data_IF_159747017060
#
_entry.id   IF_159747017060
#
_cell.length_a   1.000
_cell.length_b   1.000
_cell.length_c   1.000
_cell.angle_alpha   90.00
_cell.angle_beta   90.00
_cell.angle_gamma   90.00
#
_symmetry.space_group_name_H-M   'P 1'
#
loop_
_entity.id
_entity.type
_entity.pdbx_description
1 polymer ?
#
# COMPACT_ATOMS: atom_id res chain seq x y z
N UNK A 1 -29.12 -39.48 -1.60
CA UNK A 1 -28.00 -38.32 -0.85
C UNK A 1 -28.32 -37.29 -2.08
N UNK A 2 -27.74 -36.92 -2.86
CA UNK A 2 -28.22 -35.70 -3.48
C UNK A 2 -29.04 -34.67 -3.32
N UNK A 3 -30.35 -35.43 -4.09
CA UNK A 3 -31.61 -34.90 -3.76
C UNK A 3 -31.82 -34.45 -1.85
N UNK A 4 -31.28 -34.98 -1.01
CA UNK A 4 -30.78 -34.67 0.27
C UNK A 4 -29.84 -33.23 0.31
N UNK A 5 -28.54 -33.72 -0.62
CA UNK A 5 -27.91 -32.19 -0.28
C UNK A 5 -28.39 -31.22 -0.76
N UNK A 6 -28.92 -31.37 -2.00
CA UNK A 6 -29.82 -30.17 -3.10
C UNK A 6 -30.93 -29.27 -1.75
N UNK A 7 -31.55 -30.41 -1.49
CA UNK A 7 -33.08 -29.32 -0.61
C UNK A 7 -32.10 -28.69 0.91
N UNK A 8 -31.31 -29.15 1.41
CA UNK A 8 -30.33 -28.87 2.80
C UNK A 8 -29.84 -27.42 1.95
N UNK A 9 -29.56 -27.42 0.80
CA UNK A 9 -28.73 -26.22 0.08
C UNK A 9 -29.92 -25.24 -0.20
N UNK A 10 -30.82 -25.43 -0.70
CA UNK A 10 -32.15 -24.59 -1.22
C UNK A 10 -32.80 -24.13 0.55
N UNK A 11 -32.72 -24.54 1.61
CA UNK A 11 -33.42 -24.82 2.22
C UNK A 11 -31.86 -23.75 2.89
N UNK A 12 -31.30 -23.50 2.70
CA UNK A 12 -29.78 -22.49 3.71
C UNK A 12 -30.12 -21.49 2.92
N UNK A 13 -30.68 -21.45 1.42
CA UNK A 13 -30.19 -20.09 1.27
C UNK A 13 -31.82 -19.70 1.07
N UNK A 14 -32.61 -19.74 1.36
CA UNK A 14 -34.18 -19.49 1.26
C UNK A 14 -34.80 -17.63 1.26
N UNK A 15 -33.65 -17.59 2.70
CA UNK A 15 -33.58 -16.50 3.02
C UNK A 15 -32.79 -15.15 2.33
N UNK A 16 -32.09 -15.57 1.78
CA UNK A 16 -31.19 -15.27 0.88
C UNK A 16 -31.63 -14.86 -0.56
N UNK A 17 -32.82 -15.53 -1.18
CA UNK A 17 -32.97 -15.69 -2.90
C UNK A 17 -33.79 -15.97 -2.95
N UNK A 18 -34.69 -15.07 -3.78
CA UNK A 18 -35.83 -14.89 -4.65
C UNK A 18 -36.36 -16.04 -4.73
N UNK A 19 -37.53 -16.86 -5.56
CA UNK A 19 -38.26 -17.92 -5.68
C UNK A 19 -37.69 -18.22 -7.30
N UNK A 20 -37.34 -17.48 -8.16
CA UNK A 20 -36.49 -17.39 -9.48
C UNK A 20 -35.56 -17.73 -9.32
N UNK A 21 -34.62 -17.50 -8.45
CA UNK A 21 -32.63 -17.06 -8.39
C UNK A 21 -33.16 -19.17 -7.65
N UNK A 22 -33.83 -19.40 -6.25
CA UNK A 22 -33.83 -20.69 -5.77
C UNK A 22 -34.12 -21.37 -6.77
N UNK A 23 -34.99 -21.59 -8.03
CA UNK A 23 -35.85 -22.59 -9.23
C UNK A 23 -34.33 -22.21 -9.69
N UNK A 24 -33.56 -21.49 -10.18
CA UNK A 24 -32.74 -21.70 -10.95
C UNK A 24 -31.59 -22.56 -10.65
N UNK A 25 -31.14 -22.00 -9.39
CA UNK A 25 -30.28 -22.47 -8.07
C UNK A 25 -30.51 -24.46 -8.08
N UNK A 26 -31.59 -24.39 -8.32
CA UNK A 26 -32.28 -25.88 -8.06
C UNK A 26 -32.03 -26.69 -9.58
N UNK A 27 -32.15 -26.38 -10.31
CA UNK A 27 -31.81 -26.85 -11.83
C UNK A 27 -30.34 -26.66 -12.23
N UNK A 28 -29.59 -26.25 -11.46
CA UNK A 28 -28.26 -25.88 -11.89
C UNK A 28 -27.41 -27.06 -11.30
N UNK A 29 -27.60 -26.96 -9.42
CA UNK A 29 -27.86 -28.05 -9.44
C UNK A 29 -28.02 -29.78 -9.24
N UNK A 30 -28.92 -29.92 -9.71
CA UNK A 30 -29.39 -31.05 -10.47
C UNK A 30 -28.44 -31.63 -11.30
N UNK A 31 -28.38 -30.66 -12.65
CA UNK A 31 -27.74 -30.93 -13.87
C UNK A 31 -26.08 -31.23 -13.52
N UNK A 32 -25.52 -30.36 -12.56
CA UNK A 32 -23.58 -30.53 -12.25
C UNK A 32 -23.66 -31.58 -11.69
N UNK A 33 -24.69 -32.47 -10.68
CA UNK A 33 -24.42 -33.09 -9.96
C UNK A 33 -25.15 -34.35 -10.30
N UNK A 34 -25.76 -34.49 -11.81
CA UNK A 34 -25.98 -35.63 -12.30
C UNK A 34 -25.40 -36.59 -12.73
N UNK A 35 -24.10 -36.27 -12.64
CA UNK A 35 -23.05 -37.34 -12.95
C UNK A 35 -21.75 -37.41 -12.00
N UNK A 36 -22.37 -36.78 -10.73
CA UNK A 36 -21.36 -36.97 -9.89
C UNK A 36 -21.55 -37.89 -8.46
N UNK A 37 -20.74 -38.82 -8.66
CA UNK A 37 -20.77 -40.03 -7.25
C UNK A 37 -20.69 -39.27 -6.08
N UNK A 38 -21.67 -39.62 -5.17
CA UNK A 38 -21.53 -38.75 -3.63
C UNK A 38 -21.22 -39.60 -2.52
N UNK A 39 -19.79 -39.84 -2.20
CA UNK A 39 -19.43 -41.07 -1.43
C UNK A 39 -19.63 -40.37 0.35
N UNK A 40 -19.77 -40.41 1.14
CA UNK A 40 -19.80 -39.70 2.32
C UNK A 40 -18.50 -40.08 3.07
N UNK A 41 -17.37 -38.87 2.78
CA UNK A 41 -16.31 -39.50 3.60
C UNK A 41 -16.78 -39.14 4.70
N UNK A 42 -16.57 -40.20 5.76
CA UNK A 42 -16.30 -39.95 6.90
C UNK A 42 -15.20 -39.04 7.52
N UNK A 43 -15.57 -37.78 8.55
CA UNK A 43 -14.73 -36.74 9.01
C UNK A 43 -13.78 -37.81 9.64
N UNK A 44 -12.82 -37.49 8.65
CA UNK A 44 -11.21 -37.65 9.28
C UNK A 44 -11.44 -35.92 10.09
N UNK A 45 -11.17 -35.68 11.61
CA UNK A 45 -10.37 -34.43 12.00
C UNK A 45 -9.04 -34.39 11.57
N UNK A 46 -9.20 -33.41 10.22
CA UNK A 46 -8.53 -32.67 9.92
C UNK A 46 -8.32 -31.37 10.81
N UNK A 47 -7.84 -31.10 11.53
CA UNK A 47 -7.92 -29.51 11.94
C UNK A 47 -8.01 -28.97 10.86
N UNK A 48 -8.52 -28.06 10.22
CA UNK A 48 -8.72 -26.66 9.59
C UNK A 48 -7.86 -26.10 10.30
N UNK A 49 -6.33 -26.17 10.06
CA UNK A 49 -5.44 -24.87 10.14
C UNK A 49 -5.66 -23.62 8.67
N UNK A 50 -6.56 -23.03 10.17
CA UNK A 50 -7.12 -21.69 10.08
C UNK A 50 -5.98 -20.78 8.85
N UNK A 51 -6.10 -20.79 7.96
CA UNK A 51 -5.38 -19.91 6.47
C UNK A 51 -5.30 -18.17 6.93
N UNK A 52 -4.14 -18.05 7.51
CA UNK A 52 -3.78 -16.71 7.80
C UNK A 52 -3.58 -16.10 6.28
N UNK A 53 -4.89 -15.31 6.00
CA UNK A 53 -4.63 -15.12 4.12
C UNK A 53 -4.65 -13.82 4.40
N UNK A 54 -4.12 -13.04 5.38
CA UNK A 54 -2.69 -11.78 5.31
C UNK A 54 -1.53 -11.99 5.31
N UNK A 55 -1.24 -13.47 5.55
CA UNK A 55 0.39 -13.25 5.71
C UNK A 55 0.41 -13.97 3.59
N UNK A 56 -0.74 -14.74 3.98
CA UNK A 56 -1.02 -15.22 2.23
C UNK A 56 -0.92 -14.33 1.66
N UNK A 57 -1.35 -13.46 1.30
CA UNK A 57 -1.25 -12.23 0.34
C UNK A 57 -0.27 -11.27 0.59
N UNK A 58 0.49 -11.31 1.82
CA UNK A 58 2.26 -10.48 1.84
C UNK A 58 2.90 -11.10 1.30
N UNK A 59 2.78 -12.56 1.29
CA UNK A 59 3.95 -13.03 0.55
C UNK A 59 3.98 -13.14 -0.70
N UNK A 60 2.63 -13.22 -1.12
CA UNK A 60 2.06 -13.13 -3.15
C UNK A 60 2.65 -11.90 -3.61
N UNK A 61 2.48 -10.88 -2.69
CA UNK A 61 2.70 -9.34 -2.85
C UNK A 61 4.76 -8.98 -2.72
N UNK A 62 4.95 -9.62 -1.81
CA UNK A 62 5.92 -9.78 -1.87
C UNK A 62 6.78 -10.51 -2.93
N UNK A 63 6.67 -11.35 -3.50
CA UNK A 63 7.43 -12.26 -5.07
C UNK A 63 6.95 -10.91 -6.03
N UNK A 64 5.74 -10.60 -6.15
CA UNK A 64 5.38 -9.05 -7.08
C UNK A 64 6.09 -8.01 -6.98
N UNK A 65 7.42 -7.93 -6.20
CA UNK A 65 8.34 -6.82 -5.78
C UNK A 65 7.97 -5.98 -4.98
N UNK A 66 6.60 -5.72 -4.54
CA UNK A 66 6.49 -4.89 -3.34
C UNK A 66 7.28 -4.83 -2.40
N UNK A 67 7.78 -3.68 -1.84
CA UNK A 67 9.00 -3.29 -1.50
C UNK A 67 8.14 -3.45 0.29
N UNK A 68 9.38 -4.23 1.54
CA UNK A 68 8.67 -3.77 2.78
C UNK A 68 8.16 -3.23 3.41
N UNK A 69 8.50 -1.80 3.09
CA UNK A 69 7.81 -0.62 3.52
C UNK A 69 6.55 -0.67 2.73
N UNK A 70 6.25 -0.92 1.83
CA UNK A 70 4.51 -1.50 1.27
C UNK A 70 4.06 -2.65 1.97
N UNK A 71 4.90 -3.39 2.33
CA UNK A 71 3.94 -4.82 2.69
C UNK A 71 3.72 -4.39 4.53
N UNK A 72 4.89 -3.79 5.29
CA UNK A 72 4.10 -3.22 6.49
C UNK A 72 3.12 -2.33 6.69
N UNK A 73 3.34 -1.57 5.37
CA UNK A 73 1.44 -0.77 5.48
C UNK A 73 0.55 -1.29 5.11
N UNK A 74 0.87 -2.04 4.22
CA UNK A 74 -0.73 -3.49 4.07
C UNK A 74 -0.94 -4.00 5.32
N UNK A 75 0.01 -4.60 6.04
CA UNK A 75 0.18 -5.68 7.07
C UNK A 75 -0.69 -4.63 8.30
N UNK A 76 -0.58 -3.84 8.52
CA UNK A 76 -0.76 -2.64 9.30
C UNK A 76 -2.40 -2.42 8.89
N UNK A 77 -2.56 -1.90 7.85
CA UNK A 77 -3.75 -1.20 7.58
C UNK A 77 -5.09 -2.32 7.23
N UNK A 78 -4.49 -3.66 6.93
CA UNK A 78 -5.98 -5.07 6.75
C UNK A 78 -5.63 -5.53 8.03
N UNK A 79 -4.53 -5.43 8.76
CA UNK A 79 -4.62 -6.54 10.12
C UNK A 79 -6.13 -5.12 11.18
N UNK A 80 -5.56 -3.99 11.07
CA UNK A 80 -6.64 -3.01 11.86
C UNK A 80 -8.02 -2.92 11.79
N UNK A 81 -7.96 -2.92 10.64
CA UNK A 81 -9.54 -3.48 9.27
C UNK A 81 -10.53 -4.63 10.08
N UNK A 82 -9.08 -5.89 10.16
CA UNK A 82 -10.00 -6.93 10.63
C UNK A 82 -10.31 -7.24 12.30
N UNK A 83 -9.28 -6.82 13.10
CA UNK A 83 -9.61 -6.39 14.30
C UNK A 83 -10.57 -5.58 14.29
N UNK A 84 -11.05 -4.35 13.90
CA UNK A 84 -12.15 -3.88 14.34
C UNK A 84 -13.55 -4.08 13.84
N UNK A 85 -13.40 -5.05 12.65
CA UNK A 85 -14.85 -5.84 11.97
C UNK A 85 -15.02 -7.03 12.90
N UNK A 86 -14.07 -7.74 13.19
CA UNK A 86 -14.04 -8.78 13.83
C UNK A 86 -14.87 -10.30 12.94
N UNK A 87 -15.00 -10.38 11.93
CA UNK A 87 -15.54 -11.42 11.17
C UNK A 87 -14.35 -12.10 10.62
N UNK A 88 -14.51 -13.42 10.66
CA UNK A 88 -13.88 -14.31 9.39
C UNK A 88 -13.82 -13.00 8.11
N UNK A 89 -12.54 -13.48 7.17
CA UNK A 89 -12.32 -12.55 6.13
C UNK A 89 -13.16 -12.83 5.00
N UNK A 90 -13.57 -14.10 4.70
CA UNK A 90 -14.81 -14.69 3.45
C UNK A 90 -15.75 -14.13 4.08
N UNK A 91 -16.45 -13.76 4.86
CA UNK A 91 -17.74 -13.51 5.34
C UNK A 91 -17.75 -11.55 5.74
N UNK A 92 -16.97 -11.15 5.27
CA UNK A 92 -16.78 -9.49 5.08
C UNK A 92 -17.45 -9.09 3.88
N UNK A 93 -18.55 -7.97 3.91
CA UNK A 93 -19.59 -7.65 2.90
C UNK A 93 -19.20 -6.09 3.01
N UNK A 94 -19.38 -5.25 1.73
CA UNK A 94 -19.65 -4.16 1.62
C UNK A 94 -19.62 -3.29 2.40
N UNK A 95 -20.90 -3.67 3.35
CA UNK A 95 -21.78 -2.35 4.32
C UNK A 95 -20.32 -2.54 5.64
N UNK A 96 -20.39 -3.82 5.69
CA UNK A 96 -18.49 -3.60 7.02
C UNK A 96 -17.85 -2.91 6.79
N UNK A 97 -17.00 -2.56 5.85
CA UNK A 97 -15.88 -1.86 4.85
C UNK A 97 -16.71 -0.27 4.94
N UNK A 98 -17.93 -0.12 4.59
CA UNK A 98 -18.50 1.16 4.82
C UNK A 98 -18.00 1.61 5.88
N UNK A 99 -18.85 1.11 6.99
CA UNK A 99 -19.11 1.77 8.05
C UNK A 99 -17.21 1.78 8.73
N UNK A 100 -16.64 0.46 8.42
CA UNK A 100 -15.30 1.02 8.79
C UNK A 100 -14.39 1.73 8.60
N UNK A 101 -14.90 2.00 7.10
CA UNK A 101 -14.04 3.31 6.77
C UNK A 101 -14.77 5.01 7.22
N UNK A 102 -15.64 5.16 7.49
CA UNK A 102 -16.69 6.26 7.99
C UNK A 102 -16.27 6.28 9.49
N UNK A 103 -16.16 5.36 10.44
CA UNK A 103 -15.55 5.26 11.42
C UNK A 103 -14.39 5.67 11.82
N UNK A 104 -13.28 5.13 10.65
CA UNK A 104 -12.09 5.24 11.03
C UNK A 104 -11.86 7.04 10.23
N UNK A 105 -12.63 7.35 9.42
CA UNK A 105 -12.40 8.78 8.99
C UNK A 105 -13.08 9.75 10.12
N UNK A 106 -13.50 9.69 11.29
CA UNK A 106 -14.59 10.31 11.96
C UNK A 106 -13.77 10.16 13.30
N UNK A 107 -12.86 9.35 13.64
CA UNK A 107 -12.19 9.04 14.86
C UNK A 107 -10.48 9.59 14.62
N UNK A 108 -10.13 9.23 13.52
CA UNK A 108 -8.70 9.40 13.18
C UNK A 108 -8.84 11.17 12.29
N UNK A 109 -9.89 11.76 12.59
CA UNK A 109 -10.12 12.95 11.41
C UNK A 109 -9.16 13.05 10.26
N UNK A 110 -9.40 11.56 9.63
CA UNK A 110 -8.50 11.66 8.53
C UNK A 110 -9.08 12.10 7.29
N UNK A 111 -7.97 12.61 6.10
CA UNK A 111 -8.25 13.35 5.12
C UNK A 111 -8.98 12.18 3.94
N UNK A 112 -9.77 12.80 2.91
CA UNK A 112 -10.53 12.17 1.61
C UNK A 112 -9.28 11.30 1.27
N UNK A 113 -7.79 11.84 1.06
CA UNK A 113 -6.64 10.88 0.30
C UNK A 113 -6.43 10.10 0.93
N UNK A 114 -6.45 9.95 2.43
CA UNK A 114 -6.14 9.07 3.27
C UNK A 114 -7.03 7.81 3.39
N UNK A 115 -8.49 8.10 3.27
CA UNK A 115 -9.51 7.23 3.06
C UNK A 115 -9.51 6.23 2.14
N UNK A 116 -9.07 6.97 0.88
CA UNK A 116 -9.18 6.72 -0.67
C UNK A 116 -8.00 5.39 -0.48
N UNK A 117 -6.52 5.65 0.24
CA UNK A 117 -5.94 5.26 -0.19
C UNK A 117 -6.13 3.84 0.88
N UNK A 118 -6.58 3.63 2.14
CA UNK A 118 -6.83 2.51 2.67
C UNK A 118 -8.24 2.06 1.82
N UNK A 119 -9.16 2.33 1.32
CA UNK A 119 -9.95 1.59 0.09
C UNK A 119 -8.78 1.08 -1.10
N UNK A 120 -8.21 1.73 -1.10
CA UNK A 120 -7.04 1.20 -2.39
C UNK A 120 -6.49 -0.23 -2.07
N UNK A 121 -6.05 -0.27 -0.95
CA UNK A 121 -5.24 -1.59 -0.22
C UNK A 121 -6.33 -2.73 0.07
N UNK A 122 -8.04 -1.96 0.43
CA UNK A 122 -8.76 -3.40 1.02
C UNK A 122 -8.75 -3.86 -0.75
N UNK A 123 -8.94 -2.74 -1.83
CA UNK A 123 -9.08 -3.09 -3.04
C UNK A 123 -8.27 -4.37 -2.98
N UNK A 124 -6.67 -3.99 -3.26
CA UNK A 124 -6.08 -5.26 -3.73
C UNK A 124 -6.03 -6.40 -2.98
N UNK A 125 -6.36 -6.35 -1.77
CA UNK A 125 -6.13 -7.72 -0.68
C UNK A 125 -7.18 -8.51 -1.47
N UNK A 126 -8.92 -8.02 -1.11
CA UNK A 126 -10.12 -8.81 -1.47
C UNK A 126 -10.15 -9.28 -3.07
N UNK A 127 -9.54 -8.14 -3.77
CA UNK A 127 -9.50 -8.71 -5.79
C UNK A 127 -8.25 -9.88 -5.39
N UNK A 128 -7.20 -9.89 -4.83
CA UNK A 128 -6.42 -10.77 -4.37
C UNK A 128 -7.29 -12.57 -4.16
N UNK A 129 -8.35 -12.07 -2.99
CA UNK A 129 -8.84 -13.22 -2.39
C UNK A 129 -9.72 -14.09 -3.42
N UNK A 130 -10.46 -12.72 -4.29
CA UNK A 130 -11.23 -13.33 -5.06
C UNK A 130 -10.30 -14.09 -6.36
N UNK A 131 -9.41 -13.55 -7.16
CA UNK A 131 -8.48 -14.27 -8.14
C UNK A 131 -7.73 -15.77 -7.54
N UNK A 132 -7.69 -15.43 -6.42
CA UNK A 132 -7.59 -16.87 -5.73
C UNK A 132 -8.49 -18.12 -5.30
N UNK A 133 -9.55 -17.23 -5.63
CA UNK A 133 -11.49 -18.06 -5.33
C UNK A 133 -11.57 -18.31 -4.29
N UNK A 134 -10.48 -17.64 -2.70
CA UNK A 134 -10.75 -17.60 -1.53
C UNK A 134 -12.59 -16.73 -1.51
N UNK A 135 -12.93 -16.28 -2.48
CA UNK A 135 -14.60 -15.27 -2.05
C UNK A 135 -14.89 -15.28 -3.77
N UNK A 136 -16.27 -15.26 -3.65
CA UNK A 136 -16.84 -15.39 -4.87
C UNK A 136 -16.51 -13.96 -5.42
N UNK A 137 -16.65 -12.92 -4.91
CA UNK A 137 -16.94 -11.47 -5.20
C UNK A 137 -15.98 -10.44 -3.96
N UNK A 138 -15.22 -10.24 -4.42
CA UNK A 138 -14.85 -8.46 -4.12
C UNK A 138 -15.66 -7.93 -3.35
N UNK A 139 -15.70 -7.77 -1.75
CA UNK A 139 -17.07 -6.21 -0.93
C UNK A 139 -16.47 -5.32 -1.63
N UNK A 140 -14.98 -4.75 -1.67
CA UNK A 140 -14.74 -3.74 -2.30
C UNK A 140 -15.14 -2.94 -3.35
N UNK A 141 -15.66 -3.76 -4.51
CA UNK A 141 -16.10 -3.84 -5.88
C UNK A 141 -16.89 -2.61 -5.73
N UNK A 142 -18.13 -1.89 -4.71
CA UNK A 142 -18.99 -1.46 -4.88
C UNK A 142 -18.82 0.17 -3.87
N UNK A 143 -17.38 0.05 -3.74
CA UNK A 143 -16.83 0.97 -3.26
C UNK A 143 -15.77 2.17 -3.82
N UNK A 144 -16.45 2.86 -4.47
CA UNK A 144 -16.03 3.68 -5.69
C UNK A 144 -14.96 4.55 -5.31
N UNK A 145 -14.24 5.39 -5.96
CA UNK A 145 -13.38 6.10 -5.23
C UNK A 145 -13.68 7.54 -4.89
N UNK A 146 -12.95 8.10 -3.60
CA UNK A 146 -13.05 8.88 -2.85
C UNK A 146 -12.58 9.84 -3.27
N UNK A 147 -13.77 11.15 -3.83
CA UNK A 147 -12.86 12.06 -4.57
C UNK A 147 -12.73 13.23 -3.64
N UNK A 148 -11.23 13.40 -3.84
CA UNK A 148 -10.95 14.94 -2.66
C UNK A 148 -10.65 15.42 -3.95
N UNK A 149 -10.64 16.72 -2.73
CA UNK A 149 -10.39 18.10 -3.79
C UNK A 149 -8.87 18.29 -3.99
N UNK A 150 -8.33 18.60 -4.95
CA UNK A 150 -7.06 18.69 -5.30
C UNK A 150 -6.85 20.22 -4.98
N UNK A 151 -6.06 20.76 -4.05
CA UNK A 151 -5.27 21.98 -3.62
C UNK A 151 -4.02 21.91 -3.78
N UNK A 152 -3.82 23.54 -4.62
CA UNK A 152 -2.56 23.72 -5.17
C UNK A 152 -1.74 23.78 -3.69
N UNK A 153 -0.65 23.21 -3.75
CA UNK A 153 0.15 23.56 -2.23
C UNK A 153 0.86 25.23 -3.11
N UNK A 154 1.45 25.45 -1.61
CA UNK A 154 2.26 26.64 -1.08
C UNK A 154 3.50 26.06 -1.61
N UNK A 155 4.78 26.33 -2.55
CA UNK A 155 6.40 26.29 -2.79
C UNK A 155 6.75 27.63 -2.08
N UNK A 156 7.69 27.49 -1.52
CA UNK A 156 8.75 28.20 -1.72
C UNK A 156 8.96 29.36 -2.29
N UNK A 157 8.95 30.88 -2.60
CA UNK A 157 9.59 31.59 -3.42
C UNK A 157 10.88 32.01 -3.55
N UNK A 158 11.44 32.52 -4.62
CA UNK A 158 13.16 32.34 -4.53
C UNK A 158 13.50 33.68 -3.24
N UNK A 159 12.49 33.85 -3.13
CA UNK A 159 13.09 35.68 -2.06
C UNK A 159 13.30 34.92 -0.41
N UNK A 160 12.35 33.97 -0.10
CA UNK A 160 12.14 32.65 0.73
C UNK A 160 13.06 31.57 0.70
N UNK A 161 13.60 31.16 0.03
CA UNK A 161 14.73 30.51 -0.31
C UNK A 161 15.96 31.38 -0.28
N UNK A 162 16.42 32.31 -0.86
CA UNK A 162 17.62 33.02 -0.35
C UNK A 162 17.62 33.30 0.94
N UNK A 163 16.11 33.85 2.04
CA UNK A 163 15.92 33.90 2.84
C UNK A 163 16.61 32.94 4.12
N UNK A 164 16.05 31.88 3.79
CA UNK A 164 16.82 30.32 4.41
C UNK A 164 18.05 30.27 4.24
N UNK A 165 18.59 30.74 3.14
CA UNK A 165 20.33 30.26 2.89
C UNK A 165 21.21 31.75 3.77
N UNK A 166 20.81 32.59 3.88
CA UNK A 166 21.16 33.87 4.85
C UNK A 166 21.19 33.27 6.16
N UNK A 167 19.97 32.73 6.39
CA UNK A 167 20.00 32.67 8.21
C UNK A 167 20.52 31.08 8.37
N UNK A 168 21.14 30.48 7.49
CA UNK A 168 21.51 29.20 7.91
C UNK A 168 23.59 29.07 8.19
N UNK A 169 23.37 29.12 9.18
CA UNK A 169 24.89 29.04 10.06
C UNK A 169 25.84 27.66 9.83
N UNK A 170 24.87 26.68 9.24
CA UNK A 170 25.47 25.17 9.33
C UNK A 170 25.73 25.05 8.10
N UNK A 171 27.40 24.65 8.13
CA UNK A 171 27.66 24.50 6.24
C UNK A 171 26.92 23.18 5.68
N UNK A 172 26.26 22.29 6.96
CA UNK A 172 26.19 21.11 5.91
C UNK A 172 24.37 21.31 5.51
N UNK A 173 23.67 22.25 6.93
CA UNK A 173 21.97 22.87 6.28
C UNK A 173 22.31 23.37 4.93
N UNK A 174 23.06 24.21 4.51
CA UNK A 174 22.79 24.89 3.51
C UNK A 174 23.34 24.24 2.64
N UNK A 175 24.51 23.13 2.65
CA UNK A 175 24.70 22.50 1.41
C UNK A 175 23.49 21.56 1.25
N UNK A 176 22.45 21.15 1.95
CA UNK A 176 21.60 20.36 1.82
C UNK A 176 20.19 20.78 1.12
N UNK A 177 20.08 22.31 2.01
CA UNK A 177 18.99 23.31 1.00
C UNK A 177 19.10 23.44 -0.20
N UNK A 178 20.67 23.67 -0.91
CA UNK A 178 21.14 24.04 -2.09
C UNK A 178 20.95 22.89 -3.47
N UNK A 179 21.11 21.86 -2.83
CA UNK A 179 21.19 20.37 -3.36
C UNK A 179 19.77 19.98 -3.84
N UNK A 180 19.00 20.13 -2.48
CA UNK A 180 17.50 20.09 -2.98
C UNK A 180 16.65 20.75 -3.69
N UNK A 181 17.28 22.33 -3.17
CA UNK A 181 16.86 23.51 -4.33
C UNK A 181 16.87 23.26 -5.89
N UNK A 182 18.34 22.64 -6.30
CA UNK A 182 18.89 23.00 -7.51
C UNK A 182 18.48 21.66 -8.15
N UNK A 183 18.52 20.26 -7.14
CA UNK A 183 18.36 19.32 -8.10
C UNK A 183 16.36 18.90 -8.40
N UNK A 184 16.17 19.21 -7.30
CA UNK A 184 14.63 18.40 -7.25
C UNK A 184 15.03 17.19 -6.63
N UNK A 185 15.57 16.75 -6.12
CA UNK A 185 15.68 15.23 -5.96
C UNK A 185 14.94 14.79 -4.46
N UNK A 186 14.18 14.00 -4.06
CA UNK A 186 13.46 13.81 -2.93
C UNK A 186 14.76 13.39 -1.86
N UNK A 187 13.88 14.05 -0.35
CA UNK A 187 14.83 14.12 0.53
C UNK A 187 15.24 12.14 0.36
N UNK A 188 14.53 11.62 0.59
CA UNK A 188 14.66 10.33 0.75
C UNK A 188 16.22 9.47 -0.60
N UNK A 189 16.21 10.42 -1.30
CA UNK A 189 17.14 9.85 -2.26
C UNK A 189 18.53 10.63 -1.93
N UNK A 190 17.99 11.79 -1.11
CA UNK A 190 19.20 12.68 -0.48
C UNK A 190 19.85 12.22 0.82
N UNK A 191 19.27 11.19 1.24
CA UNK A 191 20.19 10.69 2.31
C UNK A 191 20.81 9.05 2.00
N UNK A 192 20.37 8.79 1.19
CA UNK A 192 21.24 7.65 0.25
C UNK A 192 22.40 8.01 -0.33
N UNK A 193 22.15 8.95 -0.65
CA UNK A 193 23.17 9.89 -1.45
C UNK A 193 25.01 9.65 -1.06
N UNK A 194 26.31 9.59 -1.70
CA UNK A 194 26.88 8.80 -1.31
C UNK A 194 28.18 10.27 -1.73
N UNK A 195 29.48 10.09 -1.11
CA UNK A 195 30.37 11.18 -1.60
C UNK A 195 30.39 10.50 -3.10
N UNK A 196 30.65 9.28 -3.28
CA UNK A 196 30.93 9.07 -4.75
C UNK A 196 30.23 8.99 -5.80
N UNK A 197 29.16 9.35 -5.04
CA UNK A 197 27.95 9.04 -6.42
C UNK A 197 27.93 10.45 -6.94
N UNK A 198 29.05 11.66 -6.16
CA UNK A 198 28.48 13.02 -7.26
C UNK A 198 30.09 13.38 -8.10
N UNK A 199 29.67 13.68 -9.13
CA UNK A 199 30.78 14.30 -9.99
C UNK A 199 31.00 16.20 -9.73
N UNK A 200 31.55 16.75 -9.17
CA UNK A 200 31.73 17.82 -9.32
C UNK A 200 32.41 18.49 -10.29
N UNK A 201 32.93 18.00 -10.91
CA UNK A 201 33.54 18.44 -12.53
C UNK A 201 32.73 19.12 -12.87
N UNK A 202 31.48 17.53 -13.18
CA UNK A 202 30.16 17.97 -14.44
C UNK A 202 29.35 18.51 -13.65
N UNK A 203 29.40 18.44 -12.15
CA UNK A 203 28.14 19.15 -11.12
C UNK A 203 26.83 18.26 -11.65
N UNK A 204 26.82 16.60 -11.60
CA UNK A 204 25.73 15.58 -11.69
C UNK A 204 25.90 14.84 -10.02
N UNK A 205 24.86 14.19 -10.23
CA UNK A 205 24.94 13.12 -9.31
C UNK A 205 24.08 11.92 -9.69
N UNK A 206 24.15 10.32 -9.32
CA UNK A 206 23.24 9.75 -9.76
C UNK A 206 22.68 9.27 -8.48
N UNK A 207 21.22 9.70 -8.22
CA UNK A 207 19.97 9.66 -7.10
C UNK A 207 19.27 7.90 -7.96
N UNK A 208 18.84 7.33 -6.75
CA UNK A 208 18.47 5.96 -6.91
C UNK A 208 16.11 6.47 -6.15
N UNK A 209 16.03 6.20 -7.29
CA UNK A 209 14.30 6.35 -7.24
C UNK A 209 14.04 5.32 -6.65
N UNK A 210 12.38 5.66 -6.49
CA UNK A 210 11.50 4.54 -6.35
C UNK A 210 11.59 3.39 -7.23
N UNK A 211 11.25 1.70 -6.75
CA UNK A 211 11.46 0.53 -7.24
C UNK A 211 13.05 0.60 -8.09
N UNK A 212 14.17 1.01 -7.61
CA UNK A 212 15.62 0.96 -7.98
C UNK A 212 15.66 1.40 -9.32
N UNK A 213 14.85 2.82 -10.18
CA UNK A 213 15.33 3.57 -11.08
C UNK A 213 16.51 4.28 -10.48
N UNK A 214 17.85 4.38 -11.61
CA UNK A 214 18.74 5.61 -11.32
C UNK A 214 17.87 6.53 -11.71
N UNK A 215 18.68 7.75 -11.54
CA UNK A 215 18.17 9.05 -12.48
C UNK A 215 19.48 9.98 -11.90
N UNK A 216 19.97 10.66 -13.39
CA UNK A 216 20.97 11.57 -13.47
C UNK A 216 20.79 12.92 -13.15
N UNK A 217 20.58 13.75 -11.90
CA UNK A 217 20.57 15.06 -11.74
C UNK A 217 21.46 15.82 -11.41
N UNK A 218 21.10 17.37 -12.50
CA UNK A 218 21.95 18.67 -12.02
C UNK A 218 22.07 19.13 -11.37
N UNK A 219 22.74 19.69 -10.63
CA UNK A 219 23.34 21.13 -10.00
C UNK A 219 24.14 22.27 -10.16
N UNK A 220 23.68 23.41 -9.76
CA UNK A 220 24.38 24.66 -10.21
C UNK A 220 25.51 25.05 -9.30
N UNK A 221 26.39 26.19 -9.54
CA UNK A 221 27.91 26.01 -9.26
C UNK A 221 27.96 26.35 -7.27
N UNK A 222 26.41 27.03 -7.25
CA UNK A 222 26.39 27.78 -5.62
C UNK A 222 26.31 26.09 -5.22
N UNK A 223 25.69 25.47 -5.46
CA UNK A 223 25.02 24.22 -4.71
C UNK A 223 26.80 23.38 -4.62
N UNK A 224 27.20 23.40 -5.68
CA UNK A 224 29.10 22.64 -5.43
C UNK A 224 29.81 23.50 -4.68
N UNK A 225 29.61 24.75 -4.33
CA UNK A 225 30.77 25.88 -3.78
C UNK A 225 30.29 25.16 -1.95
N UNK A 226 29.06 25.07 -1.74
CA UNK A 226 28.84 24.65 -0.56
C UNK A 226 28.67 23.40 -0.21
N UNK A 227 28.29 22.46 -0.95
CA UNK A 227 28.60 21.28 -0.50
C UNK A 227 30.26 20.90 -0.51
N UNK A 228 31.42 21.25 -1.46
CA UNK A 228 32.48 20.98 -1.20
C UNK A 228 32.54 21.90 0.08
N UNK A 229 32.22 23.03 0.53
CA UNK A 229 32.54 23.26 1.78
C UNK A 229 32.17 22.59 2.99
N UNK A 230 30.74 22.49 2.91
CA UNK A 230 30.14 21.61 3.83
C UNK A 230 31.35 19.70 3.90
N UNK A 231 31.33 19.40 2.88
CA UNK A 231 32.47 17.87 2.83
C UNK A 231 34.05 18.48 3.11
N UNK A 232 34.46 19.56 3.05
CA UNK A 232 35.48 19.92 3.81
C UNK A 232 35.62 19.73 4.93
N UNK A 233 34.33 20.65 5.56
CA UNK A 233 34.54 21.04 7.16
C UNK A 233 34.46 19.83 7.62
N UNK A 234 33.73 18.18 7.28
CA UNK A 234 33.79 17.21 8.18
C UNK A 234 35.13 16.50 8.67
N UNK A 235 34.97 15.70 9.67
CA UNK A 235 35.90 15.26 10.10
C UNK A 235 35.83 13.49 10.29
N UNK A 236 34.68 13.41 10.18
CA UNK A 236 34.23 12.00 9.72
C UNK A 236 34.50 11.23 8.34
N UNK A 237 34.76 9.92 8.03
CA UNK A 237 35.06 9.23 7.14
C UNK A 237 33.58 8.42 6.45
N UNK A 238 32.77 9.32 6.99
CA UNK A 238 31.70 8.29 6.67
C UNK A 238 30.99 8.83 4.88
N UNK A 239 30.67 8.26 3.90
CA UNK A 239 30.49 8.06 2.69
C UNK A 239 29.49 8.91 2.54
N UNK A 240 28.20 8.57 3.44
CA UNK A 240 27.00 9.00 3.45
C UNK A 240 26.95 10.91 3.47
N UNK A 241 26.29 11.70 2.38
CA UNK A 241 25.88 12.99 2.52
C UNK A 241 25.03 13.30 3.69
N UNK A 242 24.19 12.89 2.60
CA UNK A 242 22.22 13.77 4.00
C UNK A 242 22.38 12.58 5.11
N UNK A 243 23.14 12.26 5.59
CA UNK A 243 22.82 11.60 7.26
C UNK A 243 23.18 12.36 7.92
N UNK A 244 21.90 12.90 9.20
CA UNK A 244 22.85 13.51 10.46
C UNK A 244 24.01 12.63 11.14
N UNK A 245 24.98 13.25 10.98
CA UNK A 245 25.60 12.50 12.30
C UNK A 245 25.87 13.68 13.21
N UNK A 246 25.58 12.88 14.49
CA UNK A 246 25.61 13.35 16.08
C UNK A 246 26.91 12.94 16.19
#
# INVERSE_FOLDING_TARGET
MKEKIISEIIREMISSLNNEQLSKLKTTLEIYLYNVSIEAKQEADTEKKEVDYLEVFLSAKRIEGCSEKTLIYYKNTIQQMLDSIGKSVCTIVTEDLRTYLAEYQKEKQSSKVTIDNIRRIFSSFFSWLEDEDYIIKSPVRRIHRIKAASTIKETYTDEQLESMRDNCDNPRDLALIDILASTGMRVGELVLLNRDDISFDERECIVFGKGDKERMVYFDARTKIHLQNYLDSRTDNNEEIGRAHV
#
